data_IF_922294633357
#
_entry.id   IF_922294633357
#
_cell.length_a   1.000
_cell.length_b   1.000
_cell.length_c   1.000
_cell.angle_alpha   90.00
_cell.angle_beta   90.00
_cell.angle_gamma   90.00
#
_symmetry.space_group_name_H-M   'P 1'
#
loop_
_entity.id
_entity.type
_entity.pdbx_description
1 polymer ?
#
# COMPACT_ATOMS: atom_id res chain seq x y z
N UNK A 1 -23.74 32.79 20.75
CA UNK A 1 -22.05 32.28 20.84
C UNK A 1 -21.47 31.00 21.17
N UNK A 2 -22.35 30.44 22.39
CA UNK A 2 -21.39 29.13 22.56
C UNK A 2 -21.72 28.06 21.71
N UNK A 3 -22.53 27.84 20.55
CA UNK A 3 -23.14 26.85 19.94
C UNK A 3 -21.93 26.63 18.30
N UNK A 4 -21.35 27.37 18.24
CA UNK A 4 -20.64 27.13 17.08
C UNK A 4 -19.41 27.01 17.55
N UNK A 5 -18.72 27.85 18.78
CA UNK A 5 -17.32 27.47 19.13
C UNK A 5 -17.48 25.81 19.91
N UNK A 6 -18.43 25.50 20.43
CA UNK A 6 -18.62 24.00 20.84
C UNK A 6 -18.56 22.94 19.50
N UNK A 7 -19.03 23.12 18.05
CA UNK A 7 -19.29 22.54 17.32
C UNK A 7 -17.38 22.71 16.43
N UNK A 8 -16.75 23.85 16.41
CA UNK A 8 -15.44 23.86 16.00
C UNK A 8 -14.33 23.39 16.95
N UNK A 9 -14.53 23.05 18.11
CA UNK A 9 -14.07 22.58 18.93
C UNK A 9 -14.11 21.27 18.87
N UNK A 10 -15.12 20.22 18.81
CA UNK A 10 -15.31 19.40 18.11
C UNK A 10 -14.71 18.67 16.83
N UNK A 11 -15.11 19.71 16.01
CA UNK A 11 -14.26 19.50 14.43
C UNK A 11 -12.98 19.02 14.65
N UNK A 12 -12.18 20.32 15.71
CA UNK A 12 -10.59 19.99 16.04
C UNK A 12 -10.14 18.55 16.43
N UNK A 13 -10.57 18.12 17.62
CA UNK A 13 -10.80 16.83 18.25
C UNK A 13 -10.81 15.99 17.29
N UNK A 14 -11.63 15.76 15.92
CA UNK A 14 -12.26 14.87 14.96
C UNK A 14 -10.74 15.00 14.67
N UNK A 15 -10.00 16.13 13.72
CA UNK A 15 -8.97 16.19 13.36
C UNK A 15 -7.78 15.10 14.13
N UNK A 16 -7.84 15.69 15.16
CA UNK A 16 -6.49 15.82 16.59
C UNK A 16 -6.59 13.85 15.93
N UNK A 17 -7.71 13.41 16.38
CA UNK A 17 -8.13 11.80 16.04
C UNK A 17 -7.36 11.72 14.64
N UNK A 18 -8.13 11.99 13.34
CA UNK A 18 -7.15 11.71 12.02
C UNK A 18 -6.20 11.85 12.12
N UNK A 19 -5.02 12.72 12.53
CA UNK A 19 -3.91 12.94 13.19
C UNK A 19 -2.90 11.73 13.36
N UNK A 20 -3.67 11.09 14.50
CA UNK A 20 -2.87 9.86 15.33
C UNK A 20 -3.30 8.41 14.02
N UNK A 21 -4.22 8.83 13.38
CA UNK A 21 -4.64 7.65 12.34
C UNK A 21 -3.52 7.68 11.29
N UNK A 22 -2.98 9.20 10.99
CA UNK A 22 -2.53 9.31 9.72
C UNK A 22 -1.10 9.16 9.95
N UNK A 23 -0.24 8.86 11.39
CA UNK A 23 0.50 8.72 11.85
C UNK A 23 0.86 7.24 11.93
N UNK A 24 0.19 6.41 12.22
CA UNK A 24 -0.28 5.23 12.18
C UNK A 24 -0.29 4.53 11.10
N UNK A 25 -1.29 5.04 9.97
CA UNK A 25 -1.00 4.87 8.51
C UNK A 25 -0.02 4.99 8.10
N UNK A 26 0.96 6.08 8.35
CA UNK A 26 2.39 6.46 7.48
C UNK A 26 3.63 5.55 8.19
N UNK A 27 3.51 4.87 9.49
CA UNK A 27 4.59 3.98 9.76
C UNK A 27 3.74 2.51 9.18
N UNK A 28 2.51 2.04 9.06
CA UNK A 28 2.28 0.88 8.32
C UNK A 28 2.88 0.89 6.98
N UNK A 29 2.34 2.01 6.62
CA UNK A 29 3.35 2.26 5.09
C UNK A 29 4.86 2.27 4.56
N UNK A 30 5.29 2.68 5.93
CA UNK A 30 6.83 2.93 5.92
C UNK A 30 7.07 0.95 5.70
N UNK A 31 6.55 0.27 6.97
CA UNK A 31 6.86 -1.42 6.87
C UNK A 31 6.25 -1.70 5.87
N UNK A 32 5.15 -1.37 5.62
CA UNK A 32 4.87 -2.49 4.09
C UNK A 32 5.87 -1.65 2.87
N UNK A 33 6.32 -0.77 2.54
CA UNK A 33 7.55 -0.49 1.40
C UNK A 33 8.49 -1.40 1.67
N UNK A 34 9.21 -1.67 2.67
CA UNK A 34 10.19 -2.79 3.25
C UNK A 34 9.62 -4.00 2.92
N UNK A 35 8.30 -4.92 2.99
CA UNK A 35 8.15 -6.23 3.23
C UNK A 35 7.78 -6.10 1.16
N UNK A 36 7.45 -5.23 0.49
CA UNK A 36 7.50 -5.03 -0.92
C UNK A 36 9.22 -4.96 -1.48
N UNK A 37 10.02 -4.15 -1.14
CA UNK A 37 11.42 -4.66 -1.77
C UNK A 37 11.85 -5.94 -1.38
N UNK A 38 11.70 -6.51 -0.23
CA UNK A 38 11.82 -8.15 -0.17
C UNK A 38 10.90 -8.48 -0.95
N UNK A 39 9.85 -8.63 -1.37
CA UNK A 39 9.13 -8.90 -2.46
C UNK A 39 9.62 -9.33 -3.96
N UNK A 40 9.89 -7.40 -4.09
CA UNK A 40 10.24 -7.54 -5.38
C UNK A 40 12.17 -8.51 -5.90
N UNK A 41 12.92 -7.88 -4.14
CA UNK A 41 14.16 -8.80 -4.33
C UNK A 41 13.79 -10.28 -4.45
N UNK A 42 12.71 -11.02 -3.55
CA UNK A 42 12.53 -12.83 -4.00
C UNK A 42 11.91 -12.66 -5.69
N UNK A 43 11.40 -11.82 -5.99
CA UNK A 43 10.82 -11.97 -7.31
C UNK A 43 11.99 -12.16 -8.67
N UNK A 44 12.65 -10.97 -8.66
CA UNK A 44 14.09 -11.41 -8.86
C UNK A 44 15.00 -12.63 -8.82
N UNK A 45 15.12 -12.52 -7.46
CA UNK A 45 16.21 -14.02 -7.66
C UNK A 45 15.65 -15.17 -7.76
N UNK A 46 13.78 -15.06 -7.79
CA UNK A 46 13.22 -16.52 -8.11
C UNK A 46 13.76 -16.56 -9.82
N UNK A 47 13.31 -15.47 -10.81
CA UNK A 47 13.32 -14.93 -12.06
C UNK A 47 14.96 -15.38 -12.57
N UNK A 48 15.93 -14.97 -11.82
CA UNK A 48 17.46 -15.86 -12.18
C UNK A 48 17.56 -16.96 -11.68
N UNK A 49 17.13 -17.24 -10.95
CA UNK A 49 17.22 -18.89 -10.75
C UNK A 49 16.14 -19.68 -12.23
N UNK A 50 14.92 -18.94 -12.39
CA UNK A 50 14.24 -19.70 -13.57
C UNK A 50 15.02 -19.33 -15.02
N UNK A 51 16.07 -18.58 -15.42
CA UNK A 51 16.62 -18.45 -16.22
C UNK A 51 18.04 -19.44 -16.44
N UNK A 52 18.26 -20.32 -15.39
CA UNK A 52 19.12 -21.10 -15.41
C UNK A 52 18.36 -22.62 -15.65
N UNK A 53 17.12 -22.78 -16.12
CA UNK A 53 16.17 -24.02 -16.16
C UNK A 53 15.92 -23.93 -17.01
N UNK A 54 15.93 -25.09 -17.93
CA UNK A 54 14.75 -25.43 -19.55
C UNK A 54 13.54 -25.38 -18.80
N UNK A 55 12.80 -24.01 -19.20
CA UNK A 55 11.44 -24.03 -18.85
C UNK A 55 10.52 -24.95 -19.81
N UNK A 56 9.90 -26.01 -19.80
CA UNK A 56 8.83 -26.56 -20.52
C UNK A 56 7.50 -25.83 -20.56
N UNK A 57 7.20 -25.76 -19.81
CA UNK A 57 6.17 -25.30 -19.12
C UNK A 57 5.65 -24.10 -19.26
N UNK A 58 4.92 -22.99 -20.31
CA UNK A 58 4.80 -21.71 -20.87
C UNK A 58 3.95 -21.22 -20.18
N UNK A 59 3.29 -21.65 -18.91
CA UNK A 59 2.21 -20.94 -17.90
C UNK A 59 3.15 -20.52 -16.78
N UNK A 60 4.20 -20.82 -16.65
CA UNK A 60 5.68 -20.21 -15.76
C UNK A 60 6.06 -19.51 -16.20
N UNK A 61 6.23 -18.92 -17.11
CA UNK A 61 6.64 -17.99 -17.79
C UNK A 61 5.43 -16.71 -17.95
N UNK A 62 4.23 -16.98 -18.14
CA UNK A 62 2.97 -16.21 -17.69
C UNK A 62 2.86 -15.56 -16.68
N UNK A 63 3.04 -16.78 -15.20
CA UNK A 63 3.19 -15.95 -13.83
C UNK A 63 4.27 -15.24 -13.59
N UNK A 64 5.54 -15.80 -13.89
CA UNK A 64 6.40 -14.36 -13.97
C UNK A 64 5.91 -13.24 -14.76
N UNK A 65 5.26 -12.88 -16.18
CA UNK A 65 5.23 -11.78 -16.50
C UNK A 65 4.18 -11.23 -15.87
N UNK A 66 2.84 -11.62 -14.83
CA UNK A 66 1.92 -11.44 -14.21
C UNK A 66 2.55 -11.22 -12.63
N UNK A 67 3.61 -11.37 -12.35
CA UNK A 67 3.91 -10.94 -10.97
C UNK A 67 4.80 -9.72 -11.07
N UNK A 68 5.76 -9.36 -12.50
CA UNK A 68 6.43 -8.07 -12.54
C UNK A 68 5.32 -6.85 -12.49
N UNK A 69 4.40 -7.31 -13.49
CA UNK A 69 3.36 -6.62 -13.74
C UNK A 69 2.53 -5.93 -12.22
N UNK A 70 2.09 -6.76 -11.65
CA UNK A 70 1.63 -6.44 -10.21
C UNK A 70 2.94 -5.94 -9.20
N UNK A 71 3.85 -6.14 -9.17
CA UNK A 71 5.08 -5.18 -8.74
C UNK A 71 5.28 -3.92 -9.34
N UNK A 72 5.49 -3.54 -10.51
CA UNK A 72 5.53 -2.48 -11.31
C UNK A 72 3.95 -1.47 -10.61
N UNK A 73 2.68 -2.10 -10.57
CA UNK A 73 1.57 -0.92 -10.05
C UNK A 73 1.95 -0.86 -8.81
N UNK A 74 2.49 -1.86 -7.68
CA UNK A 74 2.86 -1.69 -6.67
C UNK A 74 3.51 -0.12 -6.09
N UNK A 75 4.66 -0.58 -7.54
CA UNK A 75 5.69 0.94 -7.12
C UNK A 75 4.69 2.20 -7.48
N UNK A 76 4.21 2.17 -8.48
CA UNK A 76 3.90 3.16 -8.96
C UNK A 76 2.18 3.86 -7.91
N UNK A 77 2.12 3.00 -7.28
CA UNK A 77 0.84 2.92 -5.96
C UNK A 77 1.81 3.83 -4.62
N UNK A 78 2.39 2.78 -4.42
CA UNK A 78 3.30 3.06 -3.22
C UNK A 78 4.22 4.78 -3.47
N UNK A 79 4.77 4.99 -4.85
CA UNK A 79 4.92 6.50 -4.98
C UNK A 79 3.70 7.79 -4.61
N UNK A 80 2.22 7.30 -5.04
CA UNK A 80 1.32 7.77 -4.91
C UNK A 80 1.00 7.73 -3.90
N UNK A 81 1.13 6.92 -2.95
CA UNK A 81 0.99 7.14 -1.33
C UNK A 81 1.42 8.03 -0.42
N UNK A 82 3.22 8.24 -0.67
CA UNK A 82 3.99 8.77 -0.56
C UNK A 82 3.88 10.44 -0.79
N UNK A 83 3.05 10.68 -2.18
CA UNK A 83 2.90 12.13 -2.11
C UNK A 83 1.52 12.76 -1.23
N UNK A 84 0.09 11.51 -1.09
CA UNK A 84 -0.89 11.72 -0.51
C UNK A 84 0.52 11.64 1.28
N UNK A 85 0.75 11.42 1.56
CA UNK A 85 1.38 11.11 2.96
C UNK A 85 2.10 12.55 3.24
N UNK A 86 2.88 12.97 2.06
CA UNK A 86 3.48 14.11 2.09
C UNK A 86 2.25 15.22 2.07
N UNK A 87 1.27 15.31 1.82
CA UNK A 87 0.32 16.46 1.66
C UNK A 87 -0.43 16.51 2.70
N UNK A 88 -0.63 15.50 3.06
CA UNK A 88 -1.24 15.44 5.12
C UNK A 88 -1.03 16.16 5.96
N UNK A 89 0.94 16.15 5.93
CA UNK A 89 1.55 17.10 6.84
C UNK A 89 1.59 18.78 6.94
N UNK A 90 0.86 18.95 5.63
CA UNK A 90 0.88 20.45 5.36
C UNK A 90 -0.34 20.81 5.68
N UNK A 91 -1.63 19.84 5.96
CA UNK A 91 -3.25 20.34 6.11
C UNK A 91 -3.09 20.58 7.67
N UNK A 92 -2.74 20.38 8.37
CA UNK A 92 -2.40 20.84 9.80
C UNK A 92 -2.43 22.28 9.54
N UNK A 93 -1.40 23.09 8.88
CA UNK A 93 -1.97 24.65 8.94
C UNK A 93 -3.16 25.04 8.53
N UNK A 94 -3.57 25.99 9.13
CA UNK A 94 -4.89 26.74 8.62
C UNK A 94 -5.58 25.97 8.86
N UNK A 95 -5.93 24.66 9.63
CA UNK A 95 -6.87 23.98 9.68
C UNK A 95 -8.15 24.49 10.89
N UNK A 96 -7.37 25.38 11.68
CA UNK A 96 -8.01 26.03 12.96
C UNK A 96 -8.85 27.89 12.57
N UNK A 97 -8.39 27.83 11.55
CA UNK A 97 -8.72 29.47 10.73
C UNK A 97 -9.52 29.36 9.82
N UNK A 98 -10.38 27.78 9.15
CA UNK A 98 -11.09 27.74 9.19
C UNK A 98 -12.62 27.61 9.15
N UNK A 99 -13.76 27.92 8.54
CA UNK A 99 -15.23 27.81 9.47
C UNK A 99 -15.18 26.41 9.35
N UNK A 100 -16.48 26.14 9.97
CA UNK A 100 -17.21 24.50 10.60
C UNK A 100 -17.31 23.90 9.28
N UNK A 101 -18.04 24.65 8.46
CA UNK A 101 -18.57 23.39 7.34
C UNK A 101 -17.05 22.93 6.15
N UNK A 102 -15.96 24.48 5.96
CA UNK A 102 -14.61 24.05 5.55
C UNK A 102 -13.66 23.15 6.53
N UNK A 103 -13.54 22.84 7.45
CA UNK A 103 -13.37 21.73 8.61
C UNK A 103 -13.87 20.56 8.47
N UNK A 104 -15.13 20.74 8.09
CA UNK A 104 -16.08 18.80 7.50
C UNK A 104 -15.20 18.23 6.38
N UNK A 105 -15.35 19.48 5.32
CA UNK A 105 -15.11 18.79 4.20
C UNK A 105 -13.43 18.35 3.98
N UNK A 106 -13.09 19.38 4.51
CA UNK A 106 -11.57 18.66 5.05
C UNK A 106 -11.43 17.47 5.31
N UNK A 107 -12.07 17.13 6.73
CA UNK A 107 -12.27 16.00 7.61
C UNK A 107 -12.42 14.99 6.70
N UNK A 108 -13.31 15.13 5.88
CA UNK A 108 -14.28 13.92 4.91
C UNK A 108 -12.91 13.87 4.24
N UNK A 109 -12.59 14.45 3.37
CA UNK A 109 -11.58 14.29 2.28
C UNK A 109 -10.20 13.48 2.61
N UNK A 110 -9.90 13.94 4.26
CA UNK A 110 -8.80 12.71 5.00
C UNK A 110 -9.33 11.69 5.37
N UNK A 111 -10.91 11.28 5.67
CA UNK A 111 -11.05 10.40 5.66
C UNK A 111 -11.67 9.32 4.55
N UNK A 112 -11.65 9.67 3.51
CA UNK A 112 -11.43 8.82 2.46
C UNK A 112 -9.99 8.73 1.73
N UNK A 113 -9.30 8.99 2.02
CA UNK A 113 -7.66 8.94 1.81
C UNK A 113 -7.26 7.85 2.16
N UNK A 114 -7.27 8.03 3.91
CA UNK A 114 -7.39 6.97 5.20
C UNK A 114 -7.93 5.48 4.52
N UNK A 115 -9.28 5.78 4.15
CA UNK A 115 -9.59 4.05 3.64
C UNK A 115 -9.14 3.72 2.49
N UNK A 116 -8.98 5.04 1.36
CA UNK A 116 -8.22 4.00 0.71
C UNK A 116 -7.34 4.05 0.34
N UNK A 117 -6.30 4.36 1.17
CA UNK A 117 -4.92 3.53 1.58
C UNK A 117 -4.61 2.38 2.41
N UNK A 118 -6.05 2.43 3.49
CA UNK A 118 -6.23 1.31 3.92
C UNK A 118 -6.55 -0.16 3.01
N UNK A 119 -7.34 0.21 2.11
CA UNK A 119 -7.75 -0.96 0.89
C UNK A 119 -6.94 -0.85 0.23
N UNK A 120 -6.34 -0.22 -0.42
CA UNK A 120 -5.37 -0.95 -1.58
C UNK A 120 -4.16 -0.95 -0.33
N UNK A 121 -3.37 -1.30 0.52
CA UNK A 121 -3.09 -1.65 1.55
C UNK A 121 -3.02 -3.17 1.62
N UNK A 122 -4.34 -3.53 2.16
CA UNK A 122 -4.86 -4.77 2.22
C UNK A 122 -5.19 -5.44 0.60
N UNK A 123 -5.06 -4.96 -0.51
CA UNK A 123 -5.22 -5.89 -1.62
C UNK A 123 -3.55 -5.74 -2.33
N UNK A 124 -2.69 -5.27 -2.05
CA UNK A 124 -1.44 -5.14 -1.76
C UNK A 124 -0.91 -6.43 -1.12
N UNK A 125 -0.82 -6.80 0.22
CA UNK A 125 -1.03 -7.68 0.65
C UNK A 125 -1.43 -9.07 0.34
N UNK A 126 -2.85 -9.18 -0.20
CA UNK A 126 -3.38 -10.09 -0.77
C UNK A 126 -2.53 -10.46 -1.91
N UNK A 127 -1.78 -9.91 -2.93
CA UNK A 127 -1.57 -9.70 -3.99
C UNK A 127 -0.07 -10.56 -3.80
N UNK A 128 0.78 -10.01 -2.90
CA UNK A 128 1.88 -10.49 -2.08
C UNK A 128 1.65 -11.60 -1.92
N UNK A 129 0.90 -12.41 -1.10
CA UNK A 129 0.49 -13.74 -0.37
C UNK A 129 0.31 -14.63 -1.76
N UNK A 130 -0.61 -14.48 -3.06
CA UNK A 130 -0.69 -14.80 -3.93
C UNK A 130 0.35 -15.13 -4.81
N UNK A 131 1.41 -14.04 -4.97
CA UNK A 131 2.86 -14.38 -5.63
C UNK A 131 3.86 -15.50 -5.09
N UNK A 132 3.77 -15.10 -3.37
CA UNK A 132 4.13 -16.09 -2.68
C UNK A 132 4.23 -17.76 -2.95
N UNK A 133 3.15 -17.94 -2.19
CA UNK A 133 2.00 -19.21 -2.90
C UNK A 133 2.73 -19.66 -4.29
N UNK A 134 2.37 -18.98 -5.70
CA UNK A 134 2.92 -18.71 -6.60
C UNK A 134 4.19 -19.64 -7.09
N UNK A 135 5.24 -18.99 -6.31
CA UNK A 135 6.76 -18.94 -6.24
C UNK A 135 6.69 -20.24 -5.68
N UNK A 136 6.41 -20.63 -4.81
CA UNK A 136 6.57 -21.88 -3.63
C UNK A 136 6.02 -22.84 -4.76
N UNK A 137 4.99 -22.96 -5.73
CA UNK A 137 4.18 -23.85 -5.96
C UNK A 137 5.30 -24.49 -7.61
N UNK A 138 5.59 -23.16 -7.99
CA UNK A 138 6.92 -23.49 -9.19
C UNK A 138 7.97 -23.75 -8.62
N UNK A 139 8.45 -23.28 -7.78
CA UNK A 139 9.96 -24.05 -7.39
C UNK A 139 9.60 -25.67 -6.94
N UNK A 140 8.81 -26.22 -6.34
CA UNK A 140 8.40 -27.23 -6.03
C UNK A 140 8.09 -28.10 -7.22
N UNK A 141 7.30 -27.60 -8.32
CA UNK A 141 7.40 -28.36 -9.37
C UNK A 141 9.17 -28.69 -10.32
N UNK A 142 9.68 -27.70 -10.21
CA UNK A 142 11.12 -27.50 -10.95
C UNK A 142 11.68 -28.37 -10.48
N UNK A 143 11.70 -28.92 -8.93
CA UNK A 143 12.59 -29.85 -8.40
C UNK A 143 12.08 -30.91 -8.57
N UNK A 144 10.97 -31.29 -8.64
CA UNK A 144 10.32 -32.58 -8.99
C UNK A 144 10.70 -33.36 -10.81
N UNK A 145 10.23 -32.07 -11.04
CA UNK A 145 11.46 -32.01 -13.24
C UNK A 145 12.57 -32.50 -12.75
N UNK A 146 13.58 -31.77 -12.08
CA UNK A 146 14.66 -32.25 -12.14
C UNK A 146 15.21 -33.56 -11.48
N UNK A 147 14.66 -34.54 -10.81
CA UNK A 147 14.58 -35.69 -10.09
C UNK A 147 14.23 -36.57 -10.81
N UNK A 148 13.81 -36.59 -11.81
CA UNK A 148 12.79 -37.82 -13.10
C UNK A 148 14.02 -38.09 -14.35
#
# INVERSE_FOLDING_TARGET
MGCADDEKKALSEKFDKLQRQHDSISQVHMTFKSTHGDMSEMHKNFTQKLATVEIQDSTILEDVAKHEAILKKHDAMLNGHDKMIAAHKELRQGFGDKTAAQMEVQLDEMIETHNKLVQEHNAMEDEHDMMQKEHNAIMNKLERDSDN
#
